data_IF_777122765851
#
_entry.id   IF_777122765851
#
_cell.length_a   1.000
_cell.length_b   1.000
_cell.length_c   1.000
_cell.angle_alpha   90.00
_cell.angle_beta   90.00
_cell.angle_gamma   90.00
#
_symmetry.space_group_name_H-M   'P 1'
#
loop_
_entity.id
_entity.type
_entity.pdbx_description
1 polymer ?
#
# COMPACT_ATOMS: atom_id res chain seq x y z
N UNK A 1 -10.97 17.76 18.56
CA UNK A 1 -9.82 16.59 17.97
C UNK A 1 -8.45 16.94 18.39
N UNK A 2 -8.37 16.85 19.88
CA UNK A 2 -7.49 17.37 20.52
C UNK A 2 -6.04 16.65 20.16
N UNK A 3 -5.19 18.13 19.93
CA UNK A 3 -3.91 18.13 20.01
C UNK A 3 -2.79 16.87 20.65
N UNK A 4 -3.14 16.55 21.44
CA UNK A 4 -2.61 15.02 22.37
C UNK A 4 -3.16 13.94 21.57
N UNK A 5 -3.86 14.02 21.37
CA UNK A 5 -4.17 12.67 20.13
C UNK A 5 -3.36 12.57 18.99
N UNK A 6 -3.56 13.31 18.25
CA UNK A 6 -2.53 13.72 17.63
C UNK A 6 -0.75 13.25 17.83
N UNK A 7 0.02 14.01 18.81
CA UNK A 7 0.95 13.94 19.45
C UNK A 7 1.62 11.98 19.56
N UNK A 8 0.53 11.85 20.36
CA UNK A 8 0.20 9.95 20.43
C UNK A 8 0.49 9.16 19.60
N UNK A 9 -0.60 9.63 18.54
CA UNK A 9 -0.22 8.92 17.23
C UNK A 9 1.43 9.24 16.56
N UNK A 10 1.82 10.20 16.68
CA UNK A 10 2.94 10.70 15.67
C UNK A 10 4.18 9.33 16.54
N UNK A 11 4.03 9.27 17.96
CA UNK A 11 5.16 8.92 18.92
C UNK A 11 4.69 6.92 18.19
N UNK A 12 3.38 6.30 18.16
CA UNK A 12 2.77 5.06 17.60
C UNK A 12 3.66 4.78 16.69
N UNK A 13 3.55 5.82 15.36
CA UNK A 13 3.71 5.54 13.78
C UNK A 13 5.69 5.26 13.72
N UNK A 14 6.05 6.53 14.76
CA UNK A 14 7.76 6.71 14.60
C UNK A 14 8.23 5.11 15.63
N UNK A 15 7.33 4.85 16.63
CA UNK A 15 8.13 3.39 17.15
C UNK A 15 7.70 2.08 15.74
N UNK A 16 6.85 2.37 15.28
CA UNK A 16 6.74 1.35 14.16
C UNK A 16 7.46 1.44 13.08
N UNK A 17 7.99 2.38 12.92
CA UNK A 17 8.58 2.60 11.78
C UNK A 17 9.81 2.84 11.57
N UNK A 18 10.80 2.94 13.00
CA UNK A 18 12.07 3.07 13.41
C UNK A 18 12.72 1.89 13.89
N UNK A 19 11.96 0.75 14.21
CA UNK A 19 12.08 -0.54 14.41
C UNK A 19 13.09 -1.51 13.15
N UNK A 20 14.02 -1.74 13.45
CA UNK A 20 15.23 -2.58 12.52
C UNK A 20 14.48 -3.68 12.18
N UNK A 21 13.51 -4.19 12.79
CA UNK A 21 13.31 -5.94 12.81
C UNK A 21 12.30 -5.82 11.52
N UNK A 22 11.60 -4.60 11.70
CA UNK A 22 10.70 -4.78 10.68
C UNK A 22 11.05 -3.81 9.17
N UNK A 23 12.30 -3.24 8.88
CA UNK A 23 12.65 -3.19 7.68
C UNK A 23 13.50 -4.46 7.11
N UNK A 24 13.24 -5.27 7.55
CA UNK A 24 13.92 -6.60 7.02
C UNK A 24 12.73 -7.83 6.95
N UNK A 25 11.61 -6.95 6.36
CA UNK A 25 10.16 -7.68 5.49
C UNK A 25 10.24 -6.81 4.15
N UNK A 26 10.58 -6.24 3.63
CA UNK A 26 10.84 -5.36 2.62
C UNK A 26 11.79 -5.32 2.00
N UNK A 27 13.26 -6.54 2.24
CA UNK A 27 14.03 -6.76 1.22
C UNK A 27 13.69 -7.60 -0.09
N UNK A 28 12.51 -7.01 -1.09
CA UNK A 28 12.63 -7.48 -2.18
C UNK A 28 13.18 -5.84 -3.30
N UNK A 29 14.04 -6.67 -3.83
CA UNK A 29 14.88 -6.26 -4.75
C UNK A 29 14.95 -4.56 -5.18
N UNK A 30 15.76 -4.08 -5.03
CA UNK A 30 16.40 -3.19 -5.86
C UNK A 30 16.91 -3.06 -7.25
N UNK A 31 15.55 -3.54 -7.93
CA UNK A 31 15.36 -3.76 -9.30
C UNK A 31 13.98 -3.74 -10.13
N UNK A 32 14.21 -2.82 -11.09
CA UNK A 32 12.87 -2.84 -11.77
C UNK A 32 12.69 -3.59 -12.97
N UNK A 33 12.22 -4.61 -12.04
CA UNK A 33 11.17 -5.52 -12.36
C UNK A 33 9.83 -5.42 -11.72
N UNK A 34 9.00 -4.71 -12.57
CA UNK A 34 7.48 -5.16 -12.04
C UNK A 34 6.95 -6.68 -12.07
N UNK A 35 7.27 -7.67 -10.87
CA UNK A 35 6.76 -8.68 -11.18
C UNK A 35 5.54 -8.99 -10.87
N UNK A 36 5.12 -10.46 -11.60
CA UNK A 36 3.43 -10.50 -11.95
C UNK A 36 3.13 -10.03 -10.30
N UNK A 37 3.62 -11.35 -9.38
CA UNK A 37 3.23 -11.09 -8.04
C UNK A 37 3.53 -10.12 -7.22
N UNK A 38 3.98 -8.83 -7.52
CA UNK A 38 3.45 -7.64 -7.02
C UNK A 38 2.56 -6.59 -7.60
N UNK A 39 2.42 -7.17 -9.24
CA UNK A 39 0.87 -6.65 -9.53
C UNK A 39 -0.02 -7.08 -8.87
N UNK A 40 -0.19 -8.60 -8.54
CA UNK A 40 -1.53 -9.11 -7.85
C UNK A 40 -1.84 -8.70 -6.48
N UNK A 41 -0.36 -8.37 -5.77
CA UNK A 41 -0.76 -7.80 -4.66
C UNK A 41 -1.19 -6.48 -4.34
N UNK A 42 -0.97 -5.53 -5.36
CA UNK A 42 -1.61 -4.43 -5.95
C UNK A 42 -2.80 -4.37 -6.49
N UNK A 43 -3.10 -5.00 -6.89
CA UNK A 43 -4.52 -5.87 -7.32
C UNK A 43 -5.43 -5.94 -5.95
N UNK A 44 -4.83 -7.15 -5.11
CA UNK A 44 -5.46 -7.16 -3.62
C UNK A 44 -5.42 -6.05 -3.18
N UNK A 45 -4.94 -5.24 -2.50
CA UNK A 45 -4.92 -3.67 -2.06
C UNK A 45 -5.83 -2.97 -2.72
N UNK A 46 -6.02 -3.05 -3.76
CA UNK A 46 -6.88 -2.38 -4.57
C UNK A 46 -8.72 -2.70 -4.41
N UNK A 47 -8.88 -3.92 -4.21
CA UNK A 47 -9.80 -4.35 -4.69
C UNK A 47 -10.64 -3.96 -2.72
N UNK A 48 -9.17 -4.01 -1.38
CA UNK A 48 -9.74 -3.49 -0.36
C UNK A 48 -10.28 -2.40 -0.22
N UNK A 49 -9.58 -1.35 -1.12
CA UNK A 49 -9.83 -0.21 -1.10
C UNK A 49 -10.95 0.28 -1.85
N UNK A 50 -11.28 -0.33 -2.89
CA UNK A 50 -13.10 -0.27 -3.38
C UNK A 50 -13.83 -0.71 -2.08
N UNK A 51 -13.79 -1.98 -1.15
CA UNK A 51 -14.71 -2.50 -0.80
C UNK A 51 -14.85 -1.54 0.69
N UNK A 52 -13.98 -0.53 1.03
CA UNK A 52 -14.00 0.49 1.91
C UNK A 52 -14.63 1.61 1.60
N UNK A 53 -15.20 1.69 0.57
CA UNK A 53 -15.57 2.99 -0.54
C UNK A 53 -14.46 3.77 -0.31
N UNK A 54 -13.31 3.91 -0.34
CA UNK A 54 -12.31 4.88 -0.50
C UNK A 54 -12.20 5.35 -2.23
N UNK A 55 -11.91 4.26 -3.20
CA UNK A 55 -12.48 4.39 -4.20
C UNK A 55 -14.06 4.05 -4.68
N UNK A 56 -14.42 4.77 -5.70
CA UNK A 56 -15.35 4.49 -6.54
C UNK A 56 -15.19 3.56 -7.78
N UNK A 57 -16.47 2.71 -8.01
CA UNK A 57 -16.26 1.83 -9.28
C UNK A 57 -15.66 2.22 -10.48
N UNK A 58 -15.67 3.92 -10.83
CA UNK A 58 -14.95 4.07 -11.95
C UNK A 58 -13.52 4.07 -11.54
N UNK A 59 -12.74 4.62 -10.57
CA UNK A 59 -11.08 5.01 -10.17
C UNK A 59 -10.65 3.28 -10.17
N UNK A 60 -11.25 2.34 -9.33
CA UNK A 60 -11.07 1.02 -9.62
C UNK A 60 -11.08 0.44 -10.59
N UNK A 61 -11.56 0.64 -11.96
CA UNK A 61 -11.59 0.32 -13.15
C UNK A 61 -10.42 0.79 -13.94
N UNK A 62 -10.16 1.84 -13.99
CA UNK A 62 -9.02 2.68 -14.31
C UNK A 62 -8.10 2.10 -13.86
N UNK A 63 -7.49 1.79 -11.92
CA UNK A 63 -6.85 1.42 -12.13
C UNK A 63 -6.07 -0.08 -11.85
N UNK A 64 -7.34 -0.90 -11.76
CA UNK A 64 -7.40 -1.80 -12.31
C UNK A 64 -6.18 -2.35 -13.47
N UNK A 65 -7.07 -1.64 -14.83
CA UNK A 65 -6.48 -1.81 -16.03
C UNK A 65 -4.94 -1.48 -16.17
N UNK A 66 -4.29 -0.37 -15.57
CA UNK A 66 -3.21 0.24 -15.92
C UNK A 66 -2.03 -0.84 -14.86
N UNK A 67 -3.07 -1.40 -13.95
CA UNK A 67 -2.15 -2.40 -13.42
C UNK A 67 -1.66 -3.98 -14.38
N UNK A 68 -3.06 -4.22 -14.72
CA UNK A 68 -3.19 -5.44 -15.74
C UNK A 68 -2.49 -5.30 -17.29
N UNK A 69 -1.87 -4.01 -17.13
CA UNK A 69 -1.18 -3.54 -18.50
C UNK A 69 -0.03 -3.92 -18.47
N UNK A 70 0.44 -3.79 -16.90
CA UNK A 70 1.87 -3.81 -16.53
C UNK A 70 2.22 -5.36 -16.74
N UNK A 71 1.71 -6.02 -16.98
CA UNK A 71 1.92 -7.92 -16.54
C UNK A 71 1.75 -8.18 -18.31
N UNK A 72 1.73 -7.14 -19.23
CA UNK A 72 1.74 -7.63 -20.58
C UNK A 72 2.97 -7.61 -21.52
#
# INVERSE_FOLDING_TARGET
>A
MDKEDAEKFYDVIRMIYNDPQKQNQNQSGRGKEVSSEMVFEQLEKLGRLRESGILTDAEFTEQKRKLLEQLR
#
